data_IF_804236479956
#
_entry.id   IF_804236479956
#
_cell.length_a   1.000
_cell.length_b   1.000
_cell.length_c   1.000
_cell.angle_alpha   90.00
_cell.angle_beta   90.00
_cell.angle_gamma   90.00
#
_symmetry.space_group_name_H-M   'P 1'
#
loop_
_entity.id
_entity.type
_entity.pdbx_description
1 polymer ?
#
# COMPACT_ATOMS: atom_id res chain seq x y z
N UNK A 1 12.23 26.95 -0.36
CA UNK A 1 11.72 25.71 -0.92
C UNK A 1 10.30 25.80 0.16
N UNK A 2 9.63 26.65 -0.74
CA UNK A 2 7.62 26.82 -0.23
C UNK A 2 6.93 25.69 -0.99
N UNK A 3 7.39 25.54 -2.20
CA UNK A 3 6.40 24.44 -3.12
C UNK A 3 6.51 22.94 -2.25
N UNK A 4 7.18 22.68 -1.79
CA UNK A 4 8.36 21.02 -1.25
C UNK A 4 7.39 21.13 -0.23
N UNK A 5 7.45 22.03 0.56
CA UNK A 5 6.68 21.86 1.77
C UNK A 5 4.96 21.97 1.85
N UNK A 6 4.38 22.53 0.88
CA UNK A 6 2.99 22.60 0.39
C UNK A 6 2.27 20.86 0.08
N UNK A 7 3.42 20.25 -0.40
CA UNK A 7 2.69 19.00 -1.67
C UNK A 7 2.81 17.98 -0.41
N UNK A 8 3.17 17.73 0.89
CA UNK A 8 2.88 16.69 2.15
C UNK A 8 4.41 15.71 2.03
N UNK A 9 5.04 16.20 2.18
CA UNK A 9 6.48 15.18 1.89
C UNK A 9 6.42 13.66 2.30
N UNK A 10 5.45 13.61 3.39
CA UNK A 10 5.70 12.76 4.15
C UNK A 10 4.39 11.50 2.86
N UNK A 11 3.32 12.11 2.45
CA UNK A 11 2.70 11.34 1.80
C UNK A 11 3.03 11.31 0.37
N UNK A 12 3.95 11.57 0.17
CA UNK A 12 4.36 11.33 -1.34
C UNK A 12 6.23 10.64 -0.94
N UNK A 13 6.54 10.35 0.13
CA UNK A 13 7.29 9.19 0.65
C UNK A 13 6.54 7.99 0.44
N UNK A 14 5.48 8.04 1.18
CA UNK A 14 4.46 6.99 1.07
C UNK A 14 4.49 5.69 -0.39
N UNK A 15 3.98 7.20 -1.28
CA UNK A 15 3.33 6.57 -2.58
C UNK A 15 5.17 6.12 -3.48
N UNK A 16 5.91 6.79 -2.93
CA UNK A 16 7.77 6.17 -3.76
C UNK A 16 7.75 4.89 -3.15
N UNK A 17 7.56 4.75 -1.50
CA UNK A 17 7.78 3.57 -1.03
C UNK A 17 6.90 1.98 -1.49
N UNK A 18 5.60 2.58 -1.60
CA UNK A 18 4.36 1.61 -2.31
C UNK A 18 4.91 1.14 -3.90
N UNK A 19 5.49 2.36 -4.44
CA UNK A 19 5.91 1.99 -5.61
C UNK A 19 7.27 0.75 -5.35
N UNK A 20 8.09 1.41 -4.73
CA UNK A 20 9.18 0.18 -4.92
C UNK A 20 8.90 -0.94 -4.40
N UNK A 21 8.22 -1.52 -3.62
CA UNK A 21 7.23 -2.47 -3.10
C UNK A 21 6.75 -3.22 -4.53
N UNK A 22 6.01 -2.31 -5.45
CA UNK A 22 5.02 -2.81 -6.71
C UNK A 22 6.63 -3.08 -7.28
N UNK A 23 7.32 -2.45 -7.31
CA UNK A 23 8.85 -2.93 -8.58
C UNK A 23 8.90 -4.31 -7.92
N UNK A 24 9.53 -4.27 -6.79
CA UNK A 24 9.77 -5.36 -6.44
C UNK A 24 9.76 -6.23 -6.13
N UNK A 25 7.53 -6.66 -6.40
CA UNK A 25 6.75 -7.45 -6.90
C UNK A 25 7.27 -8.30 -8.19
N UNK A 26 7.43 -7.42 -9.51
CA UNK A 26 7.28 -7.82 -11.04
C UNK A 26 8.86 -8.62 -10.75
N UNK A 27 10.17 -7.84 -10.21
CA UNK A 27 11.33 -8.71 -10.21
C UNK A 27 11.09 -10.28 -9.84
N UNK A 28 10.24 -10.49 -8.82
CA UNK A 28 9.93 -11.57 -7.78
C UNK A 28 8.98 -12.58 -8.75
N UNK A 29 7.90 -11.83 -9.91
CA UNK A 29 7.18 -12.52 -10.56
C UNK A 29 8.05 -13.08 -12.11
N UNK A 30 9.32 -12.44 -12.43
CA UNK A 30 10.50 -12.94 -13.29
C UNK A 30 11.03 -14.21 -12.95
N UNK A 31 10.86 -14.61 -11.88
CA UNK A 31 11.57 -16.20 -11.26
C UNK A 31 10.53 -16.99 -11.61
N UNK A 32 11.21 -17.78 -12.42
CA UNK A 32 10.21 -18.92 -13.02
C UNK A 32 10.62 -20.42 -12.44
N UNK A 33 9.69 -21.13 -11.81
CA UNK A 33 10.08 -22.11 -11.46
C UNK A 33 11.10 -23.54 -11.97
N UNK A 34 11.90 -22.66 -12.93
CA UNK A 34 12.80 -23.94 -13.30
C UNK A 34 14.04 -23.58 -12.50
N UNK A 35 14.40 -22.28 -11.76
CA UNK A 35 15.17 -21.97 -10.97
C UNK A 35 14.90 -22.39 -9.40
N UNK A 36 13.78 -22.92 -9.21
CA UNK A 36 13.07 -22.86 -7.56
C UNK A 36 12.38 -23.83 -7.41
N UNK A 37 12.70 -24.95 -6.24
CA UNK A 37 12.34 -26.36 -5.58
C UNK A 37 10.29 -25.94 -5.49
N UNK A 38 9.45 -27.16 -5.84
CA UNK A 38 8.24 -27.15 -5.79
C UNK A 38 7.63 -26.33 -4.33
N UNK A 39 8.31 -26.60 -3.38
CA UNK A 39 7.74 -26.12 -2.26
C UNK A 39 7.88 -24.63 -2.05
N UNK A 40 9.28 -24.19 -2.56
CA UNK A 40 10.03 -22.94 -2.41
C UNK A 40 8.72 -21.95 -3.62
N UNK A 41 8.52 -22.56 -4.67
CA UNK A 41 7.49 -21.98 -5.59
C UNK A 41 5.90 -21.86 -4.80
N UNK A 42 5.51 -22.57 -4.02
CA UNK A 42 4.18 -21.98 -3.43
C UNK A 42 4.69 -21.13 -2.33
N UNK A 43 5.64 -20.84 -1.43
CA UNK A 43 5.86 -20.06 -0.65
C UNK A 43 5.77 -18.17 -1.65
N UNK A 44 6.93 -18.87 -2.68
CA UNK A 44 6.83 -17.37 -3.58
C UNK A 44 5.42 -16.61 -4.58
N UNK A 45 4.68 -17.99 -4.43
CA UNK A 45 3.23 -17.27 -5.00
C UNK A 45 2.50 -16.81 -4.42
N UNK A 46 2.66 -17.16 -3.07
CA UNK A 46 1.82 -16.60 -1.30
C UNK A 46 2.59 -15.06 -1.70
N UNK A 47 4.07 -15.04 -1.28
CA UNK A 47 5.00 -13.85 -1.08
C UNK A 47 4.83 -13.02 -2.62
N UNK A 48 4.12 -13.10 -3.83
CA UNK A 48 4.20 -12.20 -4.53
C UNK A 48 2.98 -11.16 -4.52
N UNK A 49 1.95 -12.55 -4.36
CA UNK A 49 0.19 -11.83 -3.85
C UNK A 49 0.57 -10.33 -3.13
N UNK A 50 1.15 -11.11 -1.91
CA UNK A 50 1.46 -10.33 -0.43
C UNK A 50 1.93 -9.18 -1.14
N UNK A 51 2.98 -8.88 -1.32
CA UNK A 51 3.60 -7.70 -1.45
C UNK A 51 3.40 -6.83 -2.56
N UNK A 52 2.12 -7.50 -3.98
CA UNK A 52 2.08 -6.67 -4.79
C UNK A 52 0.94 -6.02 -4.21
N UNK A 53 -0.03 -6.73 -3.09
CA UNK A 53 -1.39 -5.62 -2.72
C UNK A 53 -1.01 -4.82 -1.71
N UNK A 54 0.25 -5.22 -0.89
CA UNK A 54 0.35 -4.48 0.03
C UNK A 54 1.14 -3.04 -0.10
N UNK A 55 1.87 -3.11 -1.64
CA UNK A 55 2.19 -2.20 -2.29
C UNK A 55 1.20 -0.87 -2.84
N UNK A 56 0.57 -1.42 -3.55
CA UNK A 56 -0.86 -1.56 -4.39
C UNK A 56 -1.64 -0.32 -3.61
N UNK A 57 -1.81 -1.07 -2.18
CA UNK A 57 -2.72 -0.22 -1.34
C UNK A 57 -2.27 1.10 -0.79
N UNK A 58 -0.94 0.68 -0.48
CA UNK A 58 -0.19 1.46 0.33
C UNK A 58 -0.14 3.05 -0.60
N UNK A 59 0.04 2.79 -1.85
CA UNK A 59 0.48 4.09 -3.04
C UNK A 59 -1.31 4.44 -3.13
N UNK A 60 -2.26 3.55 -3.45
CA UNK A 60 -3.36 3.52 -3.52
C UNK A 60 -4.14 5.01 -2.64
N UNK A 61 -3.71 4.25 -1.23
CA UNK A 61 -4.54 4.57 -0.24
C UNK A 61 -3.38 6.18 -0.09
N UNK A 62 -2.34 6.14 -0.04
CA UNK A 62 -1.88 7.30 -0.09
C UNK A 62 -2.47 8.50 -1.17
N UNK A 63 -2.26 8.00 -2.36
CA UNK A 63 -2.75 9.28 -3.45
C UNK A 63 -4.69 9.32 -2.79
N UNK A 64 -5.07 8.59 -2.26
CA UNK A 64 -6.60 9.32 -1.90
C UNK A 64 -6.66 9.88 -0.84
N UNK A 65 -5.81 9.91 0.19
CA UNK A 65 -5.65 10.40 1.15
C UNK A 65 -5.11 12.15 0.95
N UNK A 66 -3.95 12.10 0.30
CA UNK A 66 -3.99 13.15 -0.82
C UNK A 66 -5.08 13.62 -1.29
N UNK A 67 -5.50 13.38 -2.17
CA UNK A 67 -7.23 13.92 -2.72
C UNK A 67 -8.75 14.37 -1.64
N UNK A 68 -8.46 13.74 -0.24
CA UNK A 68 -9.16 13.73 0.49
C UNK A 68 -8.93 15.35 1.70
N UNK A 69 -7.37 15.16 1.58
CA UNK A 69 -6.98 16.71 1.81
C UNK A 69 -7.55 17.83 1.01
N UNK A 70 -7.37 17.81 -0.19
CA UNK A 70 -7.48 18.97 -1.18
C UNK A 70 -9.17 19.35 -0.77
N UNK A 71 -10.27 18.00 -1.14
CA UNK A 71 -11.39 18.32 -1.04
C UNK A 71 -11.92 18.80 0.73
N UNK A 72 -11.32 18.23 1.73
CA UNK A 72 -11.46 18.92 3.17
C UNK A 72 -10.72 20.10 3.22
N UNK A 73 -9.99 20.13 2.30
CA UNK A 73 -9.34 22.37 2.72
C UNK A 73 -10.69 22.96 2.09
N UNK A 74 -11.26 22.54 0.80
CA UNK A 74 -12.21 22.94 0.06
C UNK A 74 -13.49 23.13 0.73
N UNK A 75 -13.83 22.22 1.55
CA UNK A 75 -14.99 22.00 1.96
C UNK A 75 -14.74 22.67 3.34
N UNK A 76 -13.92 22.77 4.17
CA UNK A 76 -13.81 23.56 5.11
C UNK A 76 -13.20 25.17 4.95
N UNK A 77 -14.48 26.29 4.19
CA UNK A 77 -14.22 27.55 4.45
C UNK A 77 -14.44 28.43 5.58
N UNK A 78 -15.24 27.85 6.57
CA UNK A 78 -15.52 28.55 7.64
C UNK A 78 -14.61 28.08 8.98
N UNK A 79 -13.29 29.02 8.86
CA UNK A 79 -11.65 28.63 9.21
C UNK A 79 -11.95 28.51 10.47
N UNK A 80 -11.98 27.60 10.98
CA UNK A 80 -10.95 27.08 12.28
C UNK A 80 -10.37 25.91 11.82
N UNK A 81 -8.48 27.27 11.99
CA UNK A 81 -7.36 26.19 11.36
C UNK A 81 -7.44 25.00 12.74
N UNK A 82 -7.60 23.97 11.31
CA UNK A 82 -7.40 22.47 12.22
C UNK A 82 -6.30 22.45 11.18
N UNK A 83 -5.31 21.79 12.13
CA UNK A 83 -4.07 21.56 11.53
C UNK A 83 -4.35 20.01 11.83
N UNK A 84 -4.49 19.49 10.06
CA UNK A 84 -4.57 18.23 10.09
C UNK A 84 -3.44 17.64 10.09
N UNK A 85 -2.84 16.71 11.35
CA UNK A 85 -1.84 16.11 12.01
C UNK A 85 -1.67 14.88 10.73
N UNK A 86 -0.25 14.96 10.23
CA UNK A 86 -0.04 13.75 9.22
C UNK A 86 -0.58 12.33 10.07
N UNK A 87 -0.23 11.97 10.86
CA UNK A 87 -0.92 10.58 12.11
C UNK A 87 -2.41 10.29 11.40
N UNK A 88 -3.31 11.55 10.95
CA UNK A 88 -4.56 10.91 11.04
C UNK A 88 -4.75 10.21 9.21
N UNK A 89 -3.65 10.85 8.37
CA UNK A 89 -3.91 9.82 7.22
C UNK A 89 -2.88 8.50 6.96
N UNK A 90 -1.78 8.58 8.04
CA UNK A 90 -1.43 7.24 8.09
C UNK A 90 -2.39 6.41 8.77
N UNK A 91 -3.22 6.66 9.90
CA UNK A 91 -4.08 5.79 10.29
C UNK A 91 -5.36 5.57 9.07
N UNK A 92 -5.79 6.57 8.23
CA UNK A 92 -6.64 6.07 6.85
C UNK A 92 -5.70 4.80 6.02
N UNK A 93 -4.44 5.35 5.55
CA UNK A 93 -4.02 4.09 4.76
C UNK A 93 -3.75 2.65 5.82
N UNK A 94 -3.39 2.78 7.38
CA UNK A 94 -3.07 1.48 8.05
C UNK A 94 -4.51 1.06 7.96
N UNK A 95 -5.67 1.74 8.02
CA UNK A 95 -6.82 0.81 7.95
C UNK A 95 -7.06 0.10 6.67
N UNK A 96 -6.84 0.75 5.64
CA UNK A 96 -7.31 0.00 4.37
C UNK A 96 -6.39 -1.14 4.25
N UNK A 97 -4.69 -0.65 4.69
CA UNK A 97 -4.05 -2.00 4.82
C UNK A 97 -4.52 -2.93 5.56
N UNK A 98 -4.90 -2.93 7.01
CA UNK A 98 -5.49 -4.22 7.58
C UNK A 98 -6.60 -4.69 7.37
N UNK A 99 -7.51 -4.15 6.19
CA UNK A 99 -8.32 -5.28 5.43
C UNK A 99 -8.21 -5.92 4.43
N UNK A 100 -7.17 -5.39 3.48
CA UNK A 100 -6.56 -6.13 3.21
C UNK A 100 -5.71 -7.59 3.83
N UNK A 101 -4.79 -7.17 4.59
CA UNK A 101 -4.24 -8.22 5.41
C UNK A 101 -4.96 -9.56 5.96
N UNK A 102 -6.17 -8.92 6.24
CA UNK A 102 -7.84 -9.79 6.77
C UNK A 102 -7.80 -10.82 5.76
N UNK A 103 -7.91 -9.97 4.76
CA UNK A 103 -8.60 -10.96 3.09
C UNK A 103 -7.32 -12.05 3.19
N UNK A 104 -5.93 -11.24 2.88
CA UNK A 104 -4.84 -12.31 2.59
C UNK A 104 -4.70 -13.47 3.76
N UNK A 105 -4.86 -12.94 5.17
CA UNK A 105 -4.88 -13.93 6.09
C UNK A 105 -5.63 -15.03 6.17
N UNK A 106 -7.26 -14.53 6.03
CA UNK A 106 -8.26 -15.59 5.50
C UNK A 106 -8.24 -16.57 4.27
N UNK A 107 -7.58 -16.12 3.07
CA UNK A 107 -7.37 -16.60 1.98
C UNK A 107 -6.21 -17.76 2.32
N UNK A 108 -5.30 -17.56 3.13
CA UNK A 108 -4.69 -18.67 3.56
C UNK A 108 -4.89 -19.50 4.30
N UNK A 109 -5.78 -19.08 5.32
CA UNK A 109 -5.62 -20.30 6.40
C UNK A 109 -7.11 -21.01 5.57
N UNK A 110 -7.93 -20.69 4.63
CA UNK A 110 -8.86 -21.39 3.86
C UNK A 110 -8.72 -22.08 2.67
N UNK A 111 -7.39 -21.79 1.89
CA UNK A 111 -6.69 -22.38 0.64
C UNK A 111 -5.44 -22.02 0.55
N UNK A 112 -4.71 -22.52 1.38
CA UNK A 112 -3.09 -22.33 1.27
C UNK A 112 -2.68 -23.01 -0.42
N UNK A 113 -2.14 -22.11 -1.41
CA UNK A 113 -1.85 -22.20 -2.31
C UNK A 113 -1.23 -23.49 -2.43
N UNK A 114 -1.73 -24.95 -2.61
CA UNK A 114 -0.99 -25.83 -2.99
C UNK A 114 -0.86 -26.70 -4.02
N UNK A 115 0.40 -26.91 -5.11
CA UNK A 115 -0.11 -27.03 -6.75
C UNK A 115 0.28 -28.87 -6.25
N UNK A 116 -1.14 -29.52 -6.56
CA UNK A 116 -0.97 -30.69 -6.81
C UNK A 116 -0.37 -30.98 -7.78
#
# INVERSE_FOLDING_TARGET
HRLIKMSSPYMNNLIILGGLLSYASIFLFGLDGSFVSDKEFETLCTVRTWILIVGYTTAFGAMFAKTWRVHAIFKNVKMKKKIIKDQKLFIIVGGMLLIDLCILICWQIVDPLKRT
#
